data_IF_367022805012
#
_entry.id   IF_367022805012
#
_cell.length_a   1.000
_cell.length_b   1.000
_cell.length_c   1.000
_cell.angle_alpha   90.00
_cell.angle_beta   90.00
_cell.angle_gamma   90.00
#
_symmetry.space_group_name_H-M   'P 1'
#
loop_
_entity.id
_entity.type
_entity.pdbx_description
1 polymer ?
#
# COMPACT_ATOMS: atom_id res chain seq x y z
N UNK A 1 4.11 63.05 39.39
CA UNK A 1 4.66 62.49 38.26
C UNK A 1 4.41 61.00 37.65
N UNK A 2 3.84 60.48 36.41
CA UNK A 2 3.97 59.40 36.13
C UNK A 2 5.20 58.46 36.08
N UNK A 3 5.47 56.97 35.84
CA UNK A 3 4.19 56.11 35.23
C UNK A 3 5.03 54.58 35.82
N UNK A 4 4.44 53.97 36.21
CA UNK A 4 3.92 52.60 35.90
C UNK A 4 5.08 51.83 35.08
N UNK A 5 5.35 50.66 35.38
CA UNK A 5 5.77 49.23 34.62
C UNK A 5 6.82 49.56 33.66
N UNK A 6 8.02 48.25 34.15
CA UNK A 6 7.87 47.72 32.84
C UNK A 6 8.86 46.24 33.42
N UNK A 7 8.66 45.73 34.33
CA UNK A 7 8.73 44.14 34.44
C UNK A 7 9.32 43.58 33.01
N UNK A 8 10.19 43.82 32.12
CA UNK A 8 10.48 42.89 30.99
C UNK A 8 9.89 41.48 31.05
N UNK A 9 9.61 40.72 30.96
CA UNK A 9 9.15 39.35 30.98
C UNK A 9 9.57 38.98 29.89
N UNK A 10 10.03 37.61 29.73
CA UNK A 10 10.98 36.61 29.25
C UNK A 10 10.03 36.40 27.88
N UNK A 11 10.62 36.61 26.41
CA UNK A 11 9.98 35.53 25.36
C UNK A 11 11.34 35.12 25.59
N UNK A 12 11.29 33.88 25.62
CA UNK A 12 12.30 32.37 24.70
C UNK A 12 11.91 32.56 23.63
N UNK A 13 12.28 32.78 22.54
CA UNK A 13 11.35 32.62 21.34
C UNK A 13 11.98 30.88 21.07
N UNK A 14 11.44 30.36 21.26
CA UNK A 14 11.45 28.76 20.99
C UNK A 14 10.85 28.44 19.25
N UNK A 15 11.36 28.39 17.98
CA UNK A 15 11.30 28.70 17.05
C UNK A 15 10.17 27.68 16.32
N UNK A 16 9.04 27.67 15.71
CA UNK A 16 8.42 26.74 15.66
C UNK A 16 8.95 26.13 14.62
N UNK A 17 9.01 24.64 15.02
CA UNK A 17 9.36 23.39 13.76
C UNK A 17 8.10 23.60 13.08
N UNK A 18 8.70 23.66 12.01
CA UNK A 18 7.96 23.64 10.95
C UNK A 18 8.09 22.38 10.34
N UNK A 19 6.98 21.26 10.76
CA UNK A 19 7.33 20.06 10.19
C UNK A 19 6.33 20.64 8.78
N UNK A 20 7.88 20.32 7.69
CA UNK A 20 6.97 20.45 6.07
C UNK A 20 6.70 19.03 5.60
N UNK A 21 5.54 19.20 6.03
CA UNK A 21 4.34 17.93 5.06
C UNK A 21 5.07 17.86 3.47
N UNK A 22 5.89 17.00 2.96
CA UNK A 22 7.22 16.84 1.83
C UNK A 22 5.21 16.88 0.35
N UNK A 23 5.38 18.28 0.21
CA UNK A 23 4.23 18.49 -0.96
C UNK A 23 4.87 16.99 -1.98
N UNK A 24 3.84 16.35 -2.32
CA UNK A 24 4.38 15.56 -3.58
C UNK A 24 4.08 16.47 -4.77
N UNK A 25 5.19 16.45 -5.72
CA UNK A 25 5.06 17.33 -7.02
C UNK A 25 3.55 17.28 -7.89
N UNK A 26 3.32 17.90 -8.67
CA UNK A 26 2.35 18.05 -9.05
C UNK A 26 2.19 16.62 -10.30
N UNK A 27 3.64 16.79 -10.56
CA UNK A 27 3.74 15.69 -11.62
C UNK A 27 3.94 14.01 -11.05
N UNK A 28 4.03 14.04 -9.72
CA UNK A 28 4.69 12.55 -9.14
C UNK A 28 2.72 12.30 -8.65
N UNK A 29 1.62 13.06 -8.88
CA UNK A 29 0.63 12.99 -8.82
C UNK A 29 -0.45 12.81 -9.83
N UNK A 30 0.25 13.32 -10.85
CA UNK A 30 -0.60 12.76 -11.94
C UNK A 30 -0.14 11.37 -12.59
N UNK A 31 1.39 10.97 -12.53
CA UNK A 31 1.75 9.77 -12.54
C UNK A 31 1.32 8.86 -11.57
N UNK A 32 0.95 8.57 -10.27
CA UNK A 32 0.19 7.54 -9.43
C UNK A 32 -0.97 8.12 -9.80
N UNK A 33 -1.81 8.71 -10.41
CA UNK A 33 -3.28 8.55 -10.85
C UNK A 33 -3.30 7.83 -12.04
N UNK A 34 -2.15 7.73 -13.34
CA UNK A 34 -2.31 7.28 -14.00
C UNK A 34 -2.04 5.67 -13.93
N UNK A 35 -1.04 5.56 -12.88
CA UNK A 35 -0.91 3.91 -12.48
C UNK A 35 -2.28 3.04 -11.17
N UNK A 36 -2.60 4.19 -11.13
CA UNK A 36 -3.96 3.41 -10.01
C UNK A 36 -5.25 3.37 -11.14
N UNK A 37 -5.00 4.06 -12.06
CA UNK A 37 -6.39 3.72 -13.17
C UNK A 37 -5.99 2.74 -14.02
N UNK A 38 -4.66 2.26 -14.19
CA UNK A 38 -4.56 1.06 -14.72
C UNK A 38 -4.38 -0.22 -14.22
N UNK A 39 -4.00 -0.23 -12.67
CA UNK A 39 -4.11 -1.10 -11.58
C UNK A 39 -5.09 -2.11 -11.36
N UNK A 40 -6.57 -1.40 -11.73
CA UNK A 40 -7.46 -2.34 -11.76
C UNK A 40 -7.77 -3.70 -12.88
N UNK A 41 -7.26 -3.07 -13.89
CA UNK A 41 -7.09 -3.57 -15.48
C UNK A 41 -6.19 -5.24 -14.93
N UNK A 42 -4.63 -4.37 -14.66
CA UNK A 42 -3.90 -5.93 -14.82
C UNK A 42 -4.12 -6.52 -13.73
N UNK A 43 -4.89 -5.77 -12.34
CA UNK A 43 -4.96 -6.84 -11.06
C UNK A 43 -6.28 -7.69 -11.42
N UNK A 44 -6.91 -7.57 -12.73
CA UNK A 44 -8.07 -8.52 -12.87
C UNK A 44 -7.75 -9.87 -14.24
N UNK A 45 -6.83 -9.38 -14.64
CA UNK A 45 -5.90 -10.19 -15.72
C UNK A 45 -5.06 -10.89 -15.03
N UNK A 46 -4.39 -10.89 -13.94
CA UNK A 46 -3.31 -11.39 -13.09
C UNK A 46 -4.36 -12.33 -12.07
N UNK A 47 -5.93 -11.62 -11.75
CA UNK A 47 -6.37 -12.97 -11.21
C UNK A 47 -6.80 -14.19 -12.12
N UNK A 48 -7.40 -13.91 -13.30
CA UNK A 48 -7.95 -14.84 -14.06
C UNK A 48 -6.98 -15.50 -15.15
N UNK A 49 -5.13 -15.35 -14.79
CA UNK A 49 -4.62 -15.73 -15.35
C UNK A 49 -3.88 -16.60 -14.52
N UNK A 50 -3.27 -15.85 -13.15
CA UNK A 50 -2.63 -16.88 -11.83
C UNK A 50 -3.72 -17.42 -11.01
N UNK A 51 -4.73 -17.39 -11.18
CA UNK A 51 -5.77 -18.08 -10.63
C UNK A 51 -6.11 -19.82 -11.10
N UNK A 52 -6.51 -20.07 -12.28
CA UNK A 52 -6.66 -20.64 -12.52
C UNK A 52 -5.49 -21.56 -12.96
N UNK A 53 -4.31 -20.84 -13.24
CA UNK A 53 -2.93 -21.70 -13.06
C UNK A 53 -2.50 -21.98 -11.85
N UNK A 54 -2.73 -21.56 -10.51
CA UNK A 54 -2.41 -21.80 -9.26
C UNK A 54 -3.12 -23.19 -8.82
N UNK A 55 -4.33 -22.70 -9.40
CA UNK A 55 -5.13 -24.03 -8.97
C UNK A 55 -4.92 -25.46 -9.81
N UNK A 56 -4.70 -25.34 -10.79
CA UNK A 56 -4.22 -26.47 -11.69
C UNK A 56 -3.20 -26.96 -11.08
N UNK A 57 -1.43 -25.91 -10.30
CA UNK A 57 -0.85 -26.52 -10.48
C UNK A 57 -1.21 -27.43 -8.88
N UNK A 58 -2.34 -26.73 -8.04
CA UNK A 58 -2.28 -27.37 -6.50
C UNK A 58 -3.23 -28.65 -6.95
N UNK A 59 -3.62 -28.86 -8.22
CA UNK A 59 -4.97 -30.00 -8.14
C UNK A 59 -3.91 -31.51 -8.86
N UNK A 60 -2.43 -30.68 -9.75
CA UNK A 60 -1.65 -31.81 -10.05
C UNK A 60 -0.59 -32.40 -9.29
N UNK A 61 -0.76 -32.00 -7.70
CA UNK A 61 0.10 -32.44 -6.35
C UNK A 61 -1.20 -33.68 -5.84
N UNK A 62 -2.49 -32.96 -5.77
CA UNK A 62 -3.80 -33.60 -5.36
C UNK A 62 -4.47 -34.67 -6.31
N UNK A 63 -4.93 -35.75 -5.28
CA UNK A 63 -5.42 -36.99 -5.80
C UNK A 63 -7.29 -36.02 -5.50
N UNK A 64 -8.27 -35.50 -6.59
CA UNK A 64 -9.57 -35.13 -6.72
C UNK A 64 -10.77 -36.16 -7.20
N UNK A 65 -11.14 -36.28 -6.55
CA UNK A 65 -12.56 -37.48 -7.31
C UNK A 65 -13.71 -36.37 -7.14
N UNK A 66 -13.96 -34.80 -6.56
CA UNK A 66 -15.09 -34.08 -6.75
C UNK A 66 -15.80 -34.24 -5.74
N UNK A 67 -15.63 -35.34 -4.76
CA UNK A 67 -15.97 -35.27 -3.03
C UNK A 67 -14.64 -35.05 -2.28
N UNK A 68 -13.81 -35.29 -2.50
CA UNK A 68 -12.75 -35.48 -1.36
C UNK A 68 -11.20 -35.03 -2.08
N UNK A 69 -10.49 -34.03 -1.48
CA UNK A 69 -9.06 -33.30 -2.15
C UNK A 69 -8.15 -34.29 -0.95
N UNK A 70 -6.89 -35.01 -1.67
CA UNK A 70 -6.34 -35.73 -1.04
C UNK A 70 -5.13 -35.15 -1.42
N UNK A 71 -4.08 -34.26 -0.41
CA UNK A 71 -2.44 -34.22 -1.03
C UNK A 71 -1.76 -35.33 -1.18
N UNK A 72 -1.57 -35.92 -2.30
CA UNK A 72 -0.40 -36.94 -2.76
C UNK A 72 1.38 -36.42 -3.57
N UNK A 73 1.61 -35.07 -3.16
CA UNK A 73 2.56 -34.98 -3.93
C UNK A 73 3.02 -34.93 -4.67
N UNK A 74 4.08 -36.09 -5.50
CA UNK A 74 4.16 -36.46 -6.83
C UNK A 74 3.91 -37.26 -7.00
N UNK A 75 3.15 -38.13 -6.49
CA UNK A 75 2.59 -39.68 -7.02
C UNK A 75 1.49 -39.64 -8.44
N UNK A 76 1.43 -38.69 -8.93
CA UNK A 76 0.45 -38.46 -10.01
C UNK A 76 1.66 -38.39 -11.38
N UNK A 77 2.83 -38.49 -11.27
CA UNK A 77 3.88 -38.27 -12.49
C UNK A 77 4.61 -39.25 -12.29
#
# INVERSE_FOLDING_TARGET
MNALGDTKQAKATVPPVRVSLRRMTMRRRETLTAFFSLAPAFLLMAVLIWYPLATAVYHSFTQWDGLQTMWIGLQNY
#
